data_IF_440740738974
#
_entry.id   IF_440740738974
#
_cell.length_a   1.000
_cell.length_b   1.000
_cell.length_c   1.000
_cell.angle_alpha   90.00
_cell.angle_beta   90.00
_cell.angle_gamma   90.00
#
_symmetry.space_group_name_H-M   'P 1'
#
loop_
_entity.id
_entity.type
_entity.pdbx_description
1 polymer ?
#
# COMPACT_ATOMS: atom_id res chain seq x y z
N UNK A 1 -15.02 -4.16 -11.71
CA UNK A 1 -13.87 -3.70 -12.16
C UNK A 1 -14.93 -2.50 -12.18
N UNK A 2 -14.78 -1.17 -11.93
CA UNK A 2 -14.64 0.19 -11.96
C UNK A 2 -15.40 0.30 -13.50
N UNK A 3 -16.29 0.76 -13.96
CA UNK A 3 -16.39 0.99 -15.75
C UNK A 3 -15.53 2.20 -15.75
N UNK A 4 -14.96 3.28 -15.05
CA UNK A 4 -14.58 4.40 -15.78
C UNK A 4 -13.03 4.59 -14.85
N UNK A 5 -11.92 3.52 -15.50
CA UNK A 5 -10.94 3.72 -14.41
C UNK A 5 -9.86 4.63 -15.60
N UNK A 6 -9.22 5.45 -14.80
CA UNK A 6 -8.00 5.99 -15.90
C UNK A 6 -7.12 5.15 -16.49
N UNK A 7 -6.82 5.43 -17.86
CA UNK A 7 -6.36 4.47 -18.63
C UNK A 7 -5.12 4.08 -18.08
N UNK A 8 -3.93 4.23 -17.82
CA UNK A 8 -3.25 4.27 -16.76
C UNK A 8 -3.06 3.01 -14.78
N UNK A 9 -4.39 3.03 -15.16
CA UNK A 9 -4.80 1.92 -13.92
C UNK A 9 -4.47 1.19 -14.11
N UNK A 10 -4.16 0.08 -12.91
CA UNK A 10 -3.91 -0.99 -12.53
C UNK A 10 -4.09 -1.68 -11.07
N UNK A 11 -4.77 -2.76 -10.96
CA UNK A 11 -5.37 -3.98 -10.58
C UNK A 11 -4.00 -4.55 -10.12
N UNK A 12 -3.89 -4.30 -8.00
CA UNK A 12 -2.65 -4.64 -7.66
C UNK A 12 -3.77 -6.11 -6.44
N UNK A 13 -3.33 -7.22 -6.08
CA UNK A 13 -2.98 -7.90 -5.23
C UNK A 13 -2.09 -7.82 -4.31
N UNK A 14 -2.35 -6.99 -2.68
CA UNK A 14 -1.27 -6.67 -1.67
C UNK A 14 -0.65 -7.73 -1.06
N UNK A 15 0.77 -8.17 -0.64
CA UNK A 15 1.04 -8.81 -0.02
C UNK A 15 0.45 -9.42 1.51
N UNK A 16 0.68 -9.71 2.56
CA UNK A 16 -0.09 -10.32 3.76
C UNK A 16 0.14 -9.20 4.80
N UNK A 17 1.49 -8.70 4.05
CA UNK A 17 2.27 -7.27 4.95
C UNK A 17 1.63 -6.15 4.44
N UNK A 18 0.84 -5.94 3.26
CA UNK A 18 0.30 -5.18 2.75
C UNK A 18 1.33 -3.86 1.27
N UNK A 19 1.72 -5.04 1.00
CA UNK A 19 2.98 -4.18 -0.18
C UNK A 19 2.40 -4.90 -1.48
N UNK A 20 2.90 -4.04 -2.68
CA UNK A 20 2.97 -4.35 -4.14
C UNK A 20 4.07 -3.84 -4.59
N UNK A 21 4.58 -4.27 -5.78
CA UNK A 21 4.81 -4.12 -6.71
C UNK A 21 4.59 -3.33 -8.09
N UNK A 22 5.81 -2.28 -8.32
CA UNK A 22 5.45 -1.02 -9.47
C UNK A 22 6.70 -0.90 -10.12
N UNK A 23 7.36 -1.02 -10.96
CA UNK A 23 8.08 -0.58 -11.85
C UNK A 23 9.79 -1.11 -11.33
N UNK A 24 9.37 -2.14 -10.61
CA UNK A 24 10.54 -2.81 -9.91
C UNK A 24 11.24 -2.48 -8.33
N UNK A 25 9.77 -1.52 -8.06
CA UNK A 25 10.18 -1.10 -6.59
C UNK A 25 8.82 -1.38 -5.82
N UNK A 26 9.53 -1.86 -4.89
CA UNK A 26 8.12 -2.44 -3.21
C UNK A 26 7.60 -1.22 -2.44
N UNK A 27 6.31 -1.18 -2.79
CA UNK A 27 5.27 0.28 -2.05
C UNK A 27 4.82 -0.37 -0.65
N UNK A 28 4.89 0.22 0.68
CA UNK A 28 3.96 -0.29 1.57
C UNK A 28 2.94 0.29 1.85
N UNK A 29 1.52 -0.19 1.79
CA UNK A 29 0.22 0.34 2.14
C UNK A 29 0.11 0.34 3.70
N UNK A 30 0.39 -0.77 4.35
CA UNK A 30 0.24 -1.01 5.49
C UNK A 30 -0.74 -2.66 5.83
N UNK A 31 0.12 -3.21 6.21
CA UNK A 31 -0.73 -4.71 7.12
C UNK A 31 -1.99 -4.76 7.44
N UNK A 32 -2.81 -3.41 7.67
CA UNK A 32 -4.21 -3.55 7.86
C UNK A 32 -4.99 -3.72 6.59
N UNK A 33 -4.20 -3.12 5.27
CA UNK A 33 -4.76 -3.86 3.88
C UNK A 33 -4.15 -5.18 3.11
N UNK A 34 -3.60 -5.70 4.37
CA UNK A 34 -3.15 -7.42 3.70
C UNK A 34 -4.10 -7.85 2.84
N UNK A 35 -3.42 -8.67 1.73
CA UNK A 35 -4.31 -9.27 1.09
C UNK A 35 -5.57 -8.48 0.13
N UNK A 36 -5.48 -7.36 0.37
CA UNK A 36 -7.07 -7.04 -0.71
C UNK A 36 -6.44 -6.54 -1.92
N UNK A 37 -7.01 -6.13 -2.60
CA UNK A 37 -7.22 -6.17 -4.24
C UNK A 37 -7.38 -4.29 -3.85
N UNK A 38 -6.34 -3.54 -4.28
CA UNK A 38 -6.05 -2.07 -4.62
C UNK A 38 -5.91 -1.20 -6.55
N UNK A 39 -6.63 -0.25 -6.57
CA UNK A 39 -6.44 0.21 -7.69
C UNK A 39 -5.04 1.00 -7.72
N UNK A 40 -4.08 1.24 -8.46
CA UNK A 40 -2.83 1.57 -8.63
C UNK A 40 -2.90 2.67 -9.92
N UNK A 41 -2.91 3.91 -9.41
CA UNK A 41 -3.33 4.60 -10.95
C UNK A 41 -1.96 5.78 -10.79
N UNK A 42 -1.25 5.62 -12.11
CA UNK A 42 -0.04 6.24 -12.30
C UNK A 42 -0.46 7.77 -13.14
N UNK A 43 -0.45 8.93 -12.66
CA UNK A 43 -0.94 10.04 -13.59
C UNK A 43 0.85 10.93 -13.66
N UNK A 44 1.83 10.71 -14.73
CA UNK A 44 3.40 11.23 -14.71
C UNK A 44 4.03 10.63 -13.74
N UNK A 45 4.47 11.21 -12.57
CA UNK A 45 5.51 10.92 -11.70
C UNK A 45 4.51 10.86 -10.42
N UNK A 46 2.95 11.15 -10.17
CA UNK A 46 2.17 10.73 -9.60
C UNK A 46 1.55 9.39 -9.64
N UNK A 47 1.73 8.78 -7.78
CA UNK A 47 1.39 7.31 -7.97
C UNK A 47 0.50 7.74 -6.77
N UNK A 48 -0.86 6.74 -7.08
CA UNK A 48 -2.00 7.10 -6.09
C UNK A 48 -2.39 5.50 -5.89
N UNK A 49 -2.48 5.04 -4.76
CA UNK A 49 -3.43 3.93 -4.30
C UNK A 49 -4.58 3.98 -3.97
N UNK A 50 -5.32 3.69 -4.02
CA UNK A 50 -7.08 3.77 -3.43
C UNK A 50 -7.27 2.31 -3.26
N UNK A 51 -8.44 1.63 -2.65
CA UNK A 51 -9.20 0.52 -2.81
C UNK A 51 -10.26 0.41 -3.74
N UNK A 52 -11.24 -0.58 -3.75
CA UNK A 52 -11.84 -0.59 -5.31
C UNK A 52 -13.16 0.34 -5.18
N UNK A 53 -13.37 0.82 -3.58
CA UNK A 53 -14.42 1.85 -3.55
C UNK A 53 -13.84 3.66 -4.01
N UNK A 54 -13.22 3.45 -4.24
CA UNK A 54 -12.55 4.86 -4.43
C UNK A 54 -11.61 5.57 -3.07
N UNK A 55 -11.44 5.00 -2.08
CA UNK A 55 -10.95 5.57 -1.09
C UNK A 55 -9.18 5.30 -1.36
N UNK A 56 -8.43 7.08 -1.21
CA UNK A 56 -7.07 6.88 -1.10
C UNK A 56 -6.63 6.12 -0.01
N UNK A 57 -5.35 5.26 -0.64
CA UNK A 57 -4.99 4.64 0.95
C UNK A 57 -3.48 5.10 1.24
N UNK A 58 -2.65 5.95 -0.36
CA UNK A 58 -1.33 6.22 -0.13
C UNK A 58 -1.27 6.80 -0.98
N UNK A 59 -0.21 7.88 -1.02
CA UNK A 59 0.05 8.66 -2.44
C UNK A 59 1.76 9.24 -2.63
N UNK A 60 2.41 8.52 -3.47
CA UNK A 60 3.90 8.61 -3.88
C UNK A 60 3.88 9.60 -4.82
N UNK A 61 5.13 10.25 -5.17
CA UNK A 61 5.71 10.64 -6.34
C UNK A 61 6.72 9.40 -6.90
N UNK A 62 7.27 9.31 -8.16
CA UNK A 62 8.34 8.74 -8.23
C UNK A 62 9.41 8.41 -7.88
N UNK A 63 9.86 7.33 -7.12
CA UNK A 63 11.23 8.01 -6.58
C UNK A 63 12.48 7.68 -7.28
N UNK A 64 13.16 8.61 -6.04
CA UNK A 64 14.72 8.64 -7.15
C UNK A 64 15.03 7.25 -7.50
N UNK A 65 16.14 7.63 -8.72
CA UNK A 65 16.46 6.29 -9.62
C UNK A 65 17.34 5.30 -8.46
N UNK A 66 17.22 4.19 -8.45
CA UNK A 66 17.88 3.07 -7.48
C UNK A 66 16.88 2.72 -6.08
N UNK A 67 16.06 3.90 -5.88
CA UNK A 67 15.04 3.09 -4.61
C UNK A 67 14.31 2.20 -5.37
N UNK A 68 14.39 1.06 -4.54
CA UNK A 68 14.03 -0.26 -4.71
C UNK A 68 12.69 -0.34 -3.80
N UNK A 69 12.55 0.43 -2.92
CA UNK A 69 11.46 0.74 -1.58
C UNK A 69 10.77 1.87 -1.20
N UNK A 70 9.52 1.72 -0.94
CA UNK A 70 8.76 3.51 -0.52
C UNK A 70 8.13 2.93 0.65
N UNK A 71 8.37 3.05 1.80
CA UNK A 71 7.64 3.28 2.89
C UNK A 71 6.18 4.20 2.98
N UNK A 72 4.84 3.87 3.60
CA UNK A 72 3.62 4.46 3.80
C UNK A 72 4.01 5.65 4.54
N UNK A 73 5.25 6.11 4.90
CA UNK A 73 5.46 7.40 5.37
C UNK A 73 5.15 7.79 6.60
N UNK A 74 4.47 6.48 7.67
CA UNK A 74 4.32 6.46 8.96
C UNK A 74 5.30 6.26 9.92
N UNK A 75 5.53 6.79 11.04
CA UNK A 75 6.29 5.97 11.74
C UNK A 75 6.03 4.71 12.24
N UNK A 76 6.87 3.92 12.60
CA UNK A 76 6.45 2.44 12.87
C UNK A 76 5.57 2.72 13.74
N UNK A 77 3.98 2.18 14.11
CA UNK A 77 3.36 2.12 15.19
C UNK A 77 3.78 1.81 16.02
N UNK A 78 3.28 1.97 17.64
CA UNK A 78 4.15 1.09 18.76
C UNK A 78 3.75 -0.41 18.70
N UNK A 79 4.86 -1.11 18.92
CA UNK A 79 5.44 -2.49 18.92
C UNK A 79 4.79 -2.40 19.98
N UNK A 80 2.92 -3.33 20.35
CA UNK A 80 2.49 -3.98 20.77
C UNK A 80 3.16 -5.01 21.40
N UNK A 81 4.20 -5.14 22.48
CA UNK A 81 4.72 -6.00 23.03
C UNK A 81 4.02 -6.97 23.56
N UNK A 82 3.85 -8.11 22.99
CA UNK A 82 2.99 -8.89 23.28
C UNK A 82 3.27 -9.69 24.86
N UNK A 83 3.87 -9.14 25.55
CA UNK A 83 4.57 -9.53 27.42
C UNK A 83 3.12 -9.19 27.75
N UNK A 84 2.37 -8.76 27.97
CA UNK A 84 1.10 -8.39 28.89
C UNK A 84 0.12 -9.76 28.44
N UNK A 85 0.78 -10.51 29.84
CA UNK A 85 0.59 -12.09 30.67
C UNK A 85 -1.19 -11.97 30.12
N UNK A 86 -2.05 -13.16 29.44
CA UNK A 86 -3.27 -13.61 29.40
C UNK A 86 -3.59 -13.80 30.77
N UNK A 87 -4.33 -13.62 31.47
CA UNK A 87 -4.88 -13.87 33.06
C UNK A 87 -5.46 -15.26 32.56
N UNK A 88 -5.11 -16.49 33.01
CA UNK A 88 -6.00 -18.10 32.98
C UNK A 88 -6.63 -17.89 33.50
N UNK A 89 -8.18 -17.84 32.96
CA UNK A 89 -9.76 -18.12 33.36
C UNK A 89 -9.46 -19.77 33.94
#
# INVERSE_FOLDING_TARGET
>A
MPADLPPDTVVKKLTSAGMFYLDKVQYLVGAQCGFQQVLVITDGDNITVTDLEGEILIEHTRPAPGTTYVGNGWPPGPHTDKSRTSPKS
#
